data_IF_491218802474
#
_entry.id   IF_491218802474
#
_cell.length_a   1.000
_cell.length_b   1.000
_cell.length_c   1.000
_cell.angle_alpha   90.00
_cell.angle_beta   90.00
_cell.angle_gamma   90.00
#
_symmetry.space_group_name_H-M   'P 1'
#
loop_
_entity.id
_entity.type
_entity.pdbx_description
1 polymer ?
#
# COMPACT_ATOMS: atom_id res chain seq x y z
N UNK A 1 -14.72 2.88 -24.81
CA UNK A 1 -13.27 3.20 -24.34
C UNK A 1 -13.19 4.86 -23.96
N UNK A 2 -13.94 5.81 -23.98
CA UNK A 2 -14.40 6.82 -23.60
C UNK A 2 -14.36 6.54 -21.99
N UNK A 3 -15.14 5.94 -21.30
CA UNK A 3 -15.16 5.56 -20.22
C UNK A 3 -14.10 5.06 -19.37
N UNK A 4 -12.73 4.68 -20.01
CA UNK A 4 -11.91 3.64 -19.18
C UNK A 4 -10.39 5.46 -18.97
N UNK A 5 -10.89 6.33 -20.00
CA UNK A 5 -10.23 7.36 -19.69
C UNK A 5 -10.29 8.42 -19.20
N UNK A 6 -11.96 8.27 -18.87
CA UNK A 6 -12.29 8.91 -17.48
C UNK A 6 -12.20 9.02 -16.35
N UNK A 7 -12.28 7.54 -16.18
CA UNK A 7 -12.34 6.48 -14.94
C UNK A 7 -10.76 6.84 -14.65
N UNK A 8 -9.34 6.84 -15.04
CA UNK A 8 -8.26 6.76 -15.12
C UNK A 8 -7.83 8.47 -14.95
N UNK A 9 -8.37 9.49 -15.46
CA UNK A 9 -8.31 10.91 -15.36
C UNK A 9 -8.92 11.02 -13.70
N UNK A 10 -10.02 10.43 -13.29
CA UNK A 10 -10.34 10.66 -12.16
C UNK A 10 -9.36 9.93 -11.22
N UNK A 11 -9.23 8.87 -11.20
CA UNK A 11 -8.22 8.18 -10.15
C UNK A 11 -6.85 8.98 -10.10
N UNK A 12 -5.99 9.50 -11.71
CA UNK A 12 -5.28 10.47 -11.33
C UNK A 12 -5.20 11.87 -10.68
N UNK A 13 -6.15 12.55 -10.76
CA UNK A 13 -7.04 13.70 -10.00
C UNK A 13 -6.95 12.88 -8.63
N UNK A 14 -7.37 12.01 -8.10
CA UNK A 14 -7.77 11.52 -6.52
C UNK A 14 -6.01 11.31 -6.05
N UNK A 15 -5.05 10.79 -6.70
CA UNK A 15 -3.72 10.57 -6.60
C UNK A 15 -2.88 11.49 -6.39
N UNK A 16 -2.85 12.43 -7.23
CA UNK A 16 -2.42 13.53 -7.09
C UNK A 16 -2.46 14.72 -5.75
N UNK A 17 -4.39 14.11 -5.97
CA UNK A 17 -4.77 15.16 -4.39
C UNK A 17 -4.28 14.85 -3.44
N UNK A 18 -3.97 13.39 -2.89
CA UNK A 18 -3.39 12.48 -2.02
C UNK A 18 -2.16 13.23 -1.84
N UNK A 19 -1.14 12.56 -2.83
CA UNK A 19 -0.13 12.90 -2.85
C UNK A 19 0.15 14.52 -2.27
N UNK A 20 -0.19 15.34 -2.71
CA UNK A 20 -0.55 16.94 -2.03
C UNK A 20 -0.45 16.61 -0.53
N UNK A 21 -1.53 15.71 -0.58
CA UNK A 21 -1.93 15.77 1.25
C UNK A 21 -0.73 15.26 1.93
N UNK A 22 -0.16 14.25 1.42
CA UNK A 22 0.70 12.98 1.74
C UNK A 22 2.10 13.80 2.16
N UNK A 23 2.66 14.98 0.67
CA UNK A 23 3.50 15.96 1.25
C UNK A 23 3.54 16.87 2.33
N UNK A 24 1.86 17.67 2.12
CA UNK A 24 2.20 18.60 3.45
C UNK A 24 1.99 17.78 4.43
N UNK A 25 1.71 16.89 4.89
CA UNK A 25 2.02 15.99 6.37
C UNK A 25 3.37 15.46 6.38
N UNK A 26 3.97 14.58 5.65
CA UNK A 26 5.27 14.47 5.50
C UNK A 26 6.46 15.75 5.82
N UNK A 27 6.24 16.96 5.20
CA UNK A 27 6.88 18.38 5.82
C UNK A 27 6.13 18.19 7.05
N UNK A 28 5.27 18.39 7.86
CA UNK A 28 5.08 18.82 8.87
C UNK A 28 5.56 17.91 10.19
N UNK A 29 5.42 16.66 9.73
CA UNK A 29 6.41 15.68 10.20
C UNK A 29 7.87 15.71 10.79
N UNK A 30 8.09 16.40 9.20
CA UNK A 30 9.56 16.09 9.23
C UNK A 30 10.27 17.54 10.02
N UNK A 31 8.98 18.93 10.22
CA UNK A 31 9.43 20.20 10.85
C UNK A 31 9.31 19.54 12.41
N UNK A 32 8.42 18.39 12.55
CA UNK A 32 8.14 18.36 13.86
C UNK A 32 9.42 17.19 14.85
N UNK A 33 10.08 16.73 13.78
CA UNK A 33 11.05 15.66 14.01
C UNK A 33 12.41 16.13 14.49
N UNK A 34 12.69 17.46 14.18
CA UNK A 34 13.84 18.33 14.32
C UNK A 34 13.89 18.89 15.32
N UNK A 35 13.00 19.01 16.54
CA UNK A 35 12.35 19.80 17.66
C UNK A 35 12.53 18.55 18.57
N UNK A 36 12.80 17.05 18.39
CA UNK A 36 12.69 16.27 19.62
C UNK A 36 12.96 14.92 19.12
N UNK A 37 14.07 15.27 19.20
CA UNK A 37 15.20 13.85 18.41
C UNK A 37 15.26 12.63 18.86
N UNK A 38 14.81 12.15 20.46
CA UNK A 38 15.75 11.07 20.76
C UNK A 38 14.01 9.94 21.23
N UNK A 39 13.00 10.57 21.49
CA UNK A 39 12.08 9.74 22.08
C UNK A 39 10.67 9.32 21.66
N UNK A 40 10.94 10.19 20.21
CA UNK A 40 9.69 10.70 19.47
C UNK A 40 9.72 9.16 18.48
N UNK A 41 10.72 8.43 18.49
CA UNK A 41 10.18 7.20 17.32
C UNK A 41 9.56 6.59 17.38
N UNK A 42 8.84 6.62 18.65
CA UNK A 42 7.45 5.40 19.04
C UNK A 42 6.50 6.37 18.78
N UNK A 43 6.26 7.64 17.93
CA UNK A 43 4.85 8.23 18.41
C UNK A 43 4.49 8.51 16.83
N UNK A 44 5.46 9.00 16.21
CA UNK A 44 5.25 9.52 14.89
C UNK A 44 5.03 8.86 13.55
N UNK A 45 5.60 7.61 13.59
CA UNK A 45 5.34 6.47 12.53
C UNK A 45 4.88 5.29 13.77
N UNK A 46 3.31 5.47 14.15
CA UNK A 46 2.57 4.71 14.37
C UNK A 46 3.54 3.02 14.09
N UNK A 47 3.91 3.10 14.63
CA UNK A 47 4.79 1.33 13.69
C UNK A 47 3.48 0.86 13.97
N UNK A 48 3.87 0.78 12.10
CA UNK A 48 3.51 -0.41 11.25
C UNK A 48 3.78 -1.65 11.27
N UNK A 49 4.86 -1.80 12.35
CA UNK A 49 5.11 -3.27 13.14
C UNK A 49 4.24 -3.55 14.25
N UNK A 50 3.90 -2.44 15.02
CA UNK A 50 2.89 -2.83 16.09
C UNK A 50 1.57 -2.65 15.78
N UNK A 51 1.16 -2.03 14.55
CA UNK A 51 -0.19 -1.79 13.95
C UNK A 51 -0.34 -4.12 13.66
N UNK A 52 0.48 -4.09 12.71
CA UNK A 52 0.80 -5.70 11.74
C UNK A 52 0.98 -6.28 13.34
N UNK A 53 1.72 -6.49 13.97
CA UNK A 53 1.65 -7.53 15.15
C UNK A 53 0.34 -7.24 16.06
N UNK A 54 -0.39 -6.47 16.16
CA UNK A 54 -1.52 -6.20 16.66
C UNK A 54 -3.06 -6.67 16.20
N UNK A 55 -2.79 -7.00 14.83
CA UNK A 55 -3.99 -7.01 13.86
C UNK A 55 -3.90 -8.42 13.91
N UNK A 56 -5.67 -8.84 14.00
CA UNK A 56 -5.81 -10.36 13.96
C UNK A 56 -5.18 -10.97 12.11
N UNK A 57 -4.01 -12.21 12.07
CA UNK A 57 -4.34 -12.77 11.04
C UNK A 57 -2.98 -13.45 11.11
N UNK A 58 -2.60 -13.90 10.13
CA UNK A 58 -1.24 -15.47 9.83
C UNK A 58 -0.19 -14.83 10.08
N UNK A 59 0.78 -15.51 10.55
CA UNK A 59 2.32 -14.99 10.80
C UNK A 59 2.75 -14.88 9.71
N UNK A 60 2.46 -15.71 8.20
CA UNK A 60 3.04 -15.23 6.63
C UNK A 60 2.63 -13.97 6.38
N UNK A 61 0.99 -13.65 6.27
CA UNK A 61 0.61 -12.67 6.13
C UNK A 61 1.29 -11.01 6.77
N UNK A 62 1.78 -10.94 8.09
CA UNK A 62 2.33 -10.36 9.34
C UNK A 62 3.78 -9.92 7.87
N UNK A 63 4.43 -10.99 8.16
CA UNK A 63 6.05 -11.13 7.36
C UNK A 63 5.67 -10.30 6.23
N UNK A 64 4.84 -10.72 5.28
CA UNK A 64 4.33 -10.14 4.21
C UNK A 64 4.46 -8.42 4.10
N UNK A 65 3.56 -8.10 4.95
CA UNK A 65 3.37 -6.36 5.21
C UNK A 65 4.60 -5.98 5.99
N UNK A 66 5.07 -6.33 7.08
CA UNK A 66 6.39 -6.20 7.56
C UNK A 66 7.77 -5.68 6.21
N UNK A 67 7.40 -6.51 5.43
CA UNK A 67 8.40 -6.85 4.35
C UNK A 67 7.96 -5.69 3.31
N UNK A 68 6.80 -5.28 3.13
CA UNK A 68 6.36 -3.95 1.70
C UNK A 68 7.00 -2.80 2.90
N UNK A 69 6.61 -2.93 4.19
CA UNK A 69 6.63 -1.31 4.79
C UNK A 69 8.64 -1.35 4.71
N UNK A 70 9.42 -1.96 4.36
CA UNK A 70 10.82 -1.40 4.50
C UNK A 70 10.81 -0.70 2.80
N UNK A 71 10.02 -0.71 1.94
CA UNK A 71 10.05 0.01 0.44
C UNK A 71 9.63 0.97 0.75
N UNK A 72 8.90 1.57 1.73
CA UNK A 72 8.84 2.86 1.64
C UNK A 72 9.92 4.15 1.76
N UNK A 73 9.47 5.22 1.06
CA UNK A 73 10.22 5.96 0.56
C UNK A 73 10.97 6.21 -1.03
N UNK A 74 10.70 4.55 -1.49
CA UNK A 74 10.96 4.55 -2.96
C UNK A 74 10.23 4.64 -4.01
N UNK A 75 10.91 4.82 -5.09
CA UNK A 75 10.59 5.89 -5.95
C UNK A 75 9.71 4.69 -6.67
N UNK A 76 8.37 5.66 -7.20
CA UNK A 76 7.14 4.35 -7.87
C UNK A 76 7.89 4.75 -9.75
N UNK A 77 7.36 3.59 -10.18
CA UNK A 77 7.98 3.88 -12.25
C UNK A 77 7.13 3.05 -12.46
N UNK A 78 5.83 3.31 -13.19
CA UNK A 78 5.14 2.80 -13.77
C UNK A 78 5.83 1.66 -15.03
N UNK A 79 4.86 0.36 -14.68
CA UNK A 79 5.70 -0.84 -15.42
C UNK A 79 6.51 -1.12 -14.72
N UNK A 80 6.70 -0.66 -13.29
CA UNK A 80 8.28 -1.70 -12.69
C UNK A 80 7.69 -1.75 -12.01
N UNK A 81 8.46 -3.42 -11.58
CA UNK A 81 8.91 -4.23 -10.53
C UNK A 81 9.62 -4.04 -9.52
N UNK A 82 10.21 -3.15 -9.35
CA UNK A 82 11.63 -3.07 -8.70
C UNK A 82 11.23 -2.47 -7.09
N UNK A 83 11.82 -3.38 -6.05
CA UNK A 83 11.17 -2.30 -4.86
C UNK A 83 12.13 -1.22 -4.15
N UNK A 84 13.34 -1.35 -5.12
CA UNK A 84 14.21 -0.26 -4.53
C UNK A 84 14.38 0.62 -5.63
N UNK A 85 14.26 0.52 -6.91
CA UNK A 85 14.50 0.82 -8.22
C UNK A 85 13.27 1.51 -8.42
N UNK A 86 11.94 1.18 -8.41
CA UNK A 86 11.01 1.23 -8.79
C UNK A 86 9.61 0.43 -9.23
N UNK A 87 8.48 0.66 -8.92
CA UNK A 87 7.62 -0.02 -8.57
C UNK A 87 6.37 0.56 -9.07
N UNK A 88 4.59 -0.08 -9.82
CA UNK A 88 3.74 0.54 -9.80
C UNK A 88 3.26 0.42 -9.00
N UNK A 89 1.80 0.10 -8.38
CA UNK A 89 0.86 -0.34 -7.71
C UNK A 89 0.82 -1.67 -7.58
N UNK A 90 1.00 -2.55 -8.80
CA UNK A 90 0.51 -3.93 -8.99
C UNK A 90 1.71 -4.85 -8.78
N UNK A 91 2.98 -3.83 -9.51
CA UNK A 91 3.92 -3.96 -9.55
C UNK A 91 4.75 -4.23 -8.21
N UNK A 92 4.97 -3.26 -7.55
CA UNK A 92 5.00 -3.27 -5.91
C UNK A 92 4.46 -4.55 -5.03
N UNK A 93 2.77 -5.24 -4.68
CA UNK A 93 2.28 -6.04 -4.81
C UNK A 93 3.08 -7.46 -5.61
N UNK A 94 3.16 -7.51 -6.31
CA UNK A 94 3.46 -8.54 -7.30
C UNK A 94 4.99 -8.69 -6.64
N UNK A 95 5.71 -7.53 -6.66
CA UNK A 95 7.29 -7.92 -6.39
C UNK A 95 7.55 -8.47 -4.30
N UNK A 96 6.48 -7.72 -3.82
CA UNK A 96 6.83 -8.37 -2.43
C UNK A 96 6.22 -9.69 -2.43
N UNK A 97 5.16 -9.84 -2.89
CA UNK A 97 4.84 -11.30 -3.28
C UNK A 97 5.21 -12.52 -3.63
N UNK A 98 6.38 -12.09 -4.42
CA UNK A 98 6.96 -12.90 -5.16
C UNK A 98 8.53 -13.02 -4.25
N UNK A 99 8.69 -12.19 -3.56
CA UNK A 99 9.58 -12.57 -2.69
C UNK A 99 9.54 -13.35 -1.77
N UNK A 100 8.23 -13.91 -1.56
CA UNK A 100 7.32 -14.74 -0.41
C UNK A 100 7.17 -16.15 -1.19
N UNK A 101 7.84 -16.21 -2.60
CA UNK A 101 7.81 -17.63 -3.20
C UNK A 101 5.96 -17.63 -4.07
N UNK A 102 5.30 -16.47 -3.47
CA UNK A 102 3.94 -16.53 -4.31
C UNK A 102 3.82 -15.85 -5.77
N UNK A 103 3.28 -16.27 -6.66
CA UNK A 103 2.97 -15.74 -7.86
C UNK A 103 1.78 -15.07 -7.90
N UNK A 104 1.75 -14.15 -8.38
CA UNK A 104 0.17 -13.40 -8.50
C UNK A 104 0.44 -12.69 -9.60
N UNK A 105 -1.14 -12.37 -10.66
CA UNK A 105 -1.10 -11.58 -11.57
C UNK A 105 0.15 -9.99 -11.31
N UNK A 106 0.29 -9.95 -12.82
CA UNK A 106 1.07 -8.38 -12.84
C UNK A 106 0.34 -7.30 -12.40
N UNK A 107 -1.14 -7.52 -12.70
CA UNK A 107 -2.00 -6.39 -13.47
C UNK A 107 -2.78 -5.74 -12.14
N UNK A 108 -3.00 -4.31 -11.75
CA UNK A 108 -4.03 -4.61 -10.51
C UNK A 108 -5.38 -4.84 -10.56
N UNK A 109 -5.77 -5.05 -12.36
CA UNK A 109 -7.30 -5.46 -12.24
C UNK A 109 -7.47 -7.38 -12.04
N UNK A 110 -6.53 -7.69 -12.40
CA UNK A 110 -6.09 -9.58 -12.83
C UNK A 110 -5.93 -9.69 -11.16
N UNK A 111 -5.28 -9.03 -9.94
CA UNK A 111 -4.81 -9.47 -8.93
C UNK A 111 -6.51 -9.32 -8.51
N UNK A 112 -7.53 -8.38 -8.27
CA UNK A 112 -8.69 -8.82 -8.28
C UNK A 112 -9.19 -9.93 -8.40
N UNK A 113 -8.60 -11.01 -8.76
CA UNK A 113 -9.17 -12.56 -9.04
C UNK A 113 -8.25 -13.06 -8.35
N UNK A 114 -7.01 -12.64 -7.73
CA UNK A 114 -6.16 -13.59 -7.20
C UNK A 114 -6.50 -13.91 -5.81
N UNK A 115 -6.12 -15.31 -5.58
CA UNK A 115 -6.33 -16.13 -3.78
C UNK A 115 -7.85 -16.36 -3.65
N UNK A 116 -8.00 -15.64 -2.66
CA UNK A 116 -9.47 -16.04 -2.35
C UNK A 116 -9.97 -14.19 -1.75
N UNK A 117 -11.52 -14.23 -2.13
CA UNK A 117 -12.04 -13.09 -2.02
C UNK A 117 -12.53 -13.19 -0.44
N UNK A 118 -11.90 -12.06 0.54
CA UNK A 118 -12.98 -11.57 1.72
C UNK A 118 -13.52 -10.88 1.80
N UNK A 119 -14.31 -10.18 2.71
CA UNK A 119 -14.83 -9.01 3.01
C UNK A 119 -13.47 -7.97 3.90
N UNK A 120 -13.94 -6.61 3.78
CA UNK A 120 -12.90 -5.66 4.56
C UNK A 120 -13.16 -5.69 5.91
N UNK A 121 -14.15 -5.89 6.12
CA UNK A 121 -14.48 -6.11 7.81
C UNK A 121 -13.38 -7.61 8.67
N UNK A 122 -12.96 -8.67 7.58
CA UNK A 122 -11.97 -10.08 7.63
C UNK A 122 -10.38 -9.21 6.99
N UNK A 123 -10.68 -8.19 6.87
CA UNK A 123 -9.17 -7.92 6.41
C UNK A 123 -8.44 -8.08 7.53
N UNK A 124 -7.13 -8.56 6.78
CA UNK A 124 -5.74 -9.20 7.55
C UNK A 124 -4.41 -8.56 7.34
N UNK A 125 -3.04 -8.16 7.77
CA UNK A 125 -2.63 -7.74 7.37
C UNK A 125 -1.54 -8.84 6.30
N UNK A 126 -1.34 -8.42 5.26
CA UNK A 126 -0.89 -9.28 4.00
C UNK A 126 -1.94 -9.27 2.94
N UNK A 127 -3.30 -8.73 3.12
CA UNK A 127 -4.27 -9.02 2.10
C UNK A 127 -3.80 -7.87 1.15
N UNK A 128 -4.49 -8.19 0.30
CA UNK A 128 -4.46 -7.13 -1.14
C UNK A 128 -5.90 -5.94 -1.14
N UNK A 129 -5.71 -4.81 -0.61
CA UNK A 129 -7.09 -4.11 -0.75
C UNK A 129 -7.11 -3.34 -2.63
N UNK A 130 -8.21 -4.29 -3.20
CA UNK A 130 -8.14 -3.88 -4.70
C UNK A 130 -8.80 -1.98 -4.91
N UNK A 131 -8.65 -1.75 -5.53
CA UNK A 131 -9.65 -0.85 -6.08
C UNK A 131 -9.73 -0.33 -7.90
N UNK A 132 -10.47 0.48 -7.85
CA UNK A 132 -10.12 0.82 -9.31
C UNK A 132 -9.28 1.06 -9.98
N UNK A 133 -8.17 0.15 -10.77
CA UNK A 133 -7.12 0.55 -11.55
C UNK A 133 -5.67 0.75 -10.39
N UNK A 134 -6.57 0.43 -9.02
CA UNK A 134 -4.69 0.43 -8.42
C UNK A 134 -5.16 -0.68 -6.99
N UNK A 135 -4.10 -1.40 -6.52
CA UNK A 135 -3.99 -2.10 -5.37
C UNK A 135 -2.91 -1.61 -4.16
N UNK A 136 -3.53 -2.34 -2.58
CA UNK A 136 -2.11 -2.13 -1.63
C UNK A 136 -2.18 -2.98 -1.26
N UNK A 137 -1.47 -3.54 0.17
CA UNK A 137 -1.31 -4.31 0.70
C UNK A 137 -1.64 -3.89 1.81
N UNK A 138 -3.02 -4.58 2.84
CA UNK A 138 -3.18 -4.41 3.93
C UNK A 138 -1.93 -4.42 5.13
N UNK A 139 -2.40 -3.84 6.22
CA UNK A 139 -1.50 -3.76 6.94
C UNK A 139 -2.09 -4.14 8.78
N UNK A 140 -3.31 -3.74 8.76
CA UNK A 140 -4.17 -4.06 9.73
C UNK A 140 -4.93 -2.17 10.30
N UNK A 141 -5.37 -2.52 11.03
CA UNK A 141 -5.95 -1.32 11.61
C UNK A 141 -6.47 -0.21 10.38
N UNK A 142 -6.82 -0.65 9.48
CA UNK A 142 -7.35 0.43 8.46
C UNK A 142 -6.15 0.85 7.83
N UNK A 143 -4.92 0.67 7.76
CA UNK A 143 -3.77 1.20 7.11
C UNK A 143 -3.34 0.14 5.76
N UNK A 144 -2.76 0.51 4.88
CA UNK A 144 -2.07 0.08 3.82
C UNK A 144 -0.59 0.62 3.23
N UNK A 145 -0.11 -0.12 2.52
CA UNK A 145 1.37 0.36 2.32
C UNK A 145 0.84 0.31 0.62
N UNK A 146 1.53 1.27 -0.21
CA UNK A 146 1.01 1.05 -1.62
C UNK A 146 2.70 2.16 -2.56
N UNK A 147 2.39 1.38 -3.76
CA UNK A 147 3.49 2.43 -4.78
C UNK A 147 2.01 3.55 -5.19
N UNK A 148 2.23 4.69 -4.53
CA UNK A 148 0.82 5.32 -4.74
C UNK A 148 1.09 6.37 -6.08
N UNK A 149 2.37 7.16 -6.45
CA UNK A 149 2.16 7.81 -7.33
C UNK A 149 3.73 8.26 -7.72
N UNK A 150 4.29 8.65 -9.12
CA UNK A 150 5.53 8.83 -9.77
C UNK A 150 5.97 9.80 -8.30
N UNK A 151 5.19 11.30 -7.45
CA UNK A 151 5.33 12.06 -7.02
C UNK A 151 6.00 11.84 -5.26
N UNK A 152 5.02 10.71 -4.92
CA UNK A 152 5.09 10.28 -3.48
C UNK A 152 5.78 8.66 -3.57
N UNK A 153 6.02 7.71 -4.45
CA UNK A 153 6.73 6.72 -4.76
C UNK A 153 5.72 5.91 -3.57
N UNK A 154 5.90 4.66 -3.25
CA UNK A 154 5.75 3.67 -2.30
C UNK A 154 5.57 4.40 -0.66
N UNK A 155 4.44 4.53 -0.48
CA UNK A 155 3.86 5.23 1.12
C UNK A 155 3.20 4.58 2.04
N UNK A 156 2.59 5.07 3.25
CA UNK A 156 1.66 4.55 3.67
C UNK A 156 0.25 5.25 3.48
N UNK A 157 -1.06 4.65 3.49
CA UNK A 157 -2.18 5.50 3.30
C UNK A 157 -3.34 4.98 4.17
N UNK A 158 -4.75 4.92 4.00
CA UNK A 158 -5.84 4.13 5.02
C UNK A 158 -6.28 3.68 3.58
N UNK A 159 -6.73 2.82 4.58
CA UNK A 159 -7.32 1.57 3.03
C UNK A 159 -8.66 2.06 2.74
N UNK A 160 -9.65 2.77 3.59
CA UNK A 160 -10.72 3.55 2.91
C UNK A 160 -10.78 5.02 2.00
N UNK A 161 -9.29 5.20 1.61
CA UNK A 161 -9.29 6.50 1.21
C UNK A 161 -10.01 6.46 -0.21
N UNK A 162 -10.55 5.39 -0.94
CA UNK A 162 -11.05 5.15 -2.12
C UNK A 162 -11.99 3.96 -1.83
N UNK A 163 -13.18 3.74 -2.45
CA UNK A 163 -14.01 2.48 -2.90
C UNK A 163 -13.10 1.43 -3.01
N UNK A 164 -13.22 0.43 -2.14
CA UNK A 164 -12.78 -0.83 -1.70
C UNK A 164 -13.87 -1.86 -2.76
N UNK A 165 -13.24 -2.43 -3.91
CA UNK A 165 -13.69 -3.27 -4.86
C UNK A 165 -13.43 -4.80 -4.34
N UNK A 166 -12.49 -4.75 -4.13
CA UNK A 166 -11.95 -6.51 -3.27
C UNK A 166 -11.32 -6.68 -2.30
N UNK A 167 -11.28 -7.17 -1.81
CA UNK A 167 -10.02 -7.47 -0.86
C UNK A 167 -9.77 -9.37 -0.98
N UNK A 168 -8.03 -9.35 -1.60
CA UNK A 168 -7.74 -10.76 -1.73
C UNK A 168 -6.81 -11.17 -0.96
N UNK A 169 -6.95 -12.33 -0.56
CA UNK A 169 -6.17 -12.96 0.48
C UNK A 169 -5.19 -14.26 -0.27
N UNK A 170 -3.82 -13.95 -0.34
CA UNK A 170 -3.27 -15.11 -0.75
C UNK A 170 -2.43 -15.56 -0.29
N UNK A 171 -2.15 -15.44 1.59
CA UNK A 171 -1.50 -16.27 2.70
C UNK A 171 -2.97 -16.94 3.59
N UNK A 172 -2.41 -17.56 4.18
CA UNK A 172 -3.58 -18.10 4.93
C UNK A 172 -3.25 -18.02 6.05
#
# INVERSE_FOLDING_TARGET
MAKIKQQNSQIKKLEEEEAKKAAALAAQQAQNNTSGSTSSSSSGNVDSASIISGAQGSASGKEIANYACKFVGNPYVSGGTSLTNGADCSGFTYAVYQAFGYSIPRTSTAQRSAGRGVTYAEAQPGDIICYAGHVAIYLGGGRIVHASTPATGIKYGTATYREILAVRRIVN
#
